data_IF_850211884282
#
_entry.id   IF_850211884282
#
_cell.length_a   1.000
_cell.length_b   1.000
_cell.length_c   1.000
_cell.angle_alpha   90.00
_cell.angle_beta   90.00
_cell.angle_gamma   90.00
#
_symmetry.space_group_name_H-M   'P 1'
#
loop_
_entity.id
_entity.type
_entity.pdbx_description
1 polymer ?
#
# COMPACT_ATOMS: atom_id res chain seq x y z
N UNK A 1 -18.04 -9.53 5.47
CA UNK A 1 -16.53 -9.71 4.69
C UNK A 1 -15.41 -8.57 5.19
N UNK A 2 -14.50 -8.62 4.74
CA UNK A 2 -13.31 -8.04 5.47
C UNK A 2 -12.71 -8.52 6.71
N UNK A 3 -12.41 -7.89 7.35
CA UNK A 3 -11.37 -8.59 8.55
C UNK A 3 -12.80 -8.85 9.70
N UNK A 4 -14.17 -8.56 9.66
CA UNK A 4 -15.45 -9.30 10.10
C UNK A 4 -15.11 -10.71 10.12
N UNK A 5 -14.41 -11.29 9.01
CA UNK A 5 -14.17 -12.73 9.16
C UNK A 5 -13.22 -13.41 10.33
N UNK A 6 -12.23 -11.66 11.20
CA UNK A 6 -11.37 -12.23 12.25
C UNK A 6 -12.33 -13.62 13.15
N UNK A 7 -13.47 -12.89 13.31
CA UNK A 7 -14.22 -13.46 13.84
C UNK A 7 -15.11 -14.56 13.66
N UNK A 8 -14.99 -14.98 12.43
CA UNK A 8 -15.08 -16.23 11.93
C UNK A 8 -14.56 -16.95 11.05
N UNK A 9 -13.49 -17.53 11.14
CA UNK A 9 -12.34 -17.94 10.98
C UNK A 9 -12.66 -19.10 10.42
N UNK A 10 -13.85 -19.89 10.71
CA UNK A 10 -14.66 -21.41 9.59
C UNK A 10 -15.15 -21.17 8.83
N UNK A 11 -15.94 -19.77 8.70
CA UNK A 11 -16.53 -19.61 7.25
C UNK A 11 -15.51 -18.39 6.44
N UNK A 12 -14.72 -17.84 7.23
CA UNK A 12 -13.23 -17.85 6.39
C UNK A 12 -12.47 -18.62 5.68
N UNK A 13 -11.85 -19.81 5.68
CA UNK A 13 -11.54 -21.11 5.79
C UNK A 13 -12.43 -21.48 4.70
N UNK A 14 -13.58 -21.53 4.71
CA UNK A 14 -14.45 -22.13 3.84
C UNK A 14 -14.91 -21.17 2.76
N UNK A 15 -14.95 -19.61 2.62
CA UNK A 15 -14.98 -19.21 1.27
C UNK A 15 -13.44 -19.17 0.79
N UNK A 16 -12.35 -19.28 1.66
CA UNK A 16 -10.68 -19.88 0.89
C UNK A 16 -11.01 -20.89 0.03
N UNK A 17 -11.41 -22.05 0.98
CA UNK A 17 -11.32 -23.04 -0.01
C UNK A 17 -12.39 -23.42 -0.96
N UNK A 18 -13.68 -22.79 -1.03
CA UNK A 18 -14.20 -22.41 -2.51
C UNK A 18 -14.17 -22.10 -3.53
N UNK A 19 -13.01 -20.74 -3.16
CA UNK A 19 -12.53 -20.23 -4.01
C UNK A 19 -10.89 -20.74 -4.68
N UNK A 20 -10.07 -21.39 -4.25
CA UNK A 20 -9.06 -22.28 -4.34
C UNK A 20 -9.55 -23.54 -5.23
N UNK A 21 -11.33 -24.30 -4.75
CA UNK A 21 -11.53 -24.82 -5.78
C UNK A 21 -12.28 -24.56 -7.12
N UNK A 22 -12.27 -23.17 -7.08
CA UNK A 22 -13.06 -23.12 -8.35
C UNK A 22 -11.91 -22.23 -9.28
N UNK A 23 -10.83 -21.73 -9.11
CA UNK A 23 -10.18 -21.28 -9.72
C UNK A 23 -8.60 -22.02 -10.30
N UNK A 24 -8.20 -21.71 -11.42
CA UNK A 24 -6.43 -22.81 -12.06
C UNK A 24 -5.40 -22.14 -10.92
N UNK A 25 -5.62 -20.46 -10.69
CA UNK A 25 -4.63 -19.62 -10.76
C UNK A 25 -4.43 -19.73 -9.06
N UNK A 26 -3.06 -19.16 -8.54
CA UNK A 26 -2.73 -19.00 -7.15
C UNK A 26 -4.06 -18.32 -6.01
N UNK A 27 -4.18 -18.48 -5.09
CA UNK A 27 -5.31 -17.79 -4.25
C UNK A 27 -4.46 -17.06 -3.15
N UNK A 28 -4.70 -15.86 -2.89
CA UNK A 28 -3.85 -15.52 -1.80
C UNK A 28 -4.92 -14.74 -0.67
N UNK A 29 -4.05 -14.44 0.61
CA UNK A 29 -5.18 -14.10 1.76
C UNK A 29 -4.26 -12.77 2.35
N UNK A 30 -5.32 -11.54 2.21
CA UNK A 30 -5.20 -10.55 2.85
C UNK A 30 -5.43 -10.41 3.99
N UNK A 31 -5.18 -10.17 5.59
CA UNK A 31 -5.25 -10.41 6.27
C UNK A 31 -5.28 -9.01 7.78
N UNK A 32 -5.89 -8.84 8.69
CA UNK A 32 -5.34 -8.02 10.19
C UNK A 32 -4.42 -8.99 11.19
N UNK A 33 -4.22 -8.82 12.36
CA UNK A 33 -3.80 -9.76 13.50
C UNK A 33 -5.08 -10.23 14.27
N UNK A 34 -6.53 -9.51 13.97
CA UNK A 34 -7.19 -9.66 15.18
C UNK A 34 -7.94 -8.34 15.14
N UNK A 35 -9.35 -8.53 15.31
CA UNK A 35 -10.35 -7.39 15.57
C UNK A 35 -10.25 -6.08 16.24
N UNK A 36 -9.97 -6.75 18.04
CA UNK A 36 -9.55 -5.55 18.73
C UNK A 36 -8.29 -6.01 19.47
N UNK A 37 -7.54 -5.61 20.62
CA UNK A 37 -6.26 -6.27 21.01
C UNK A 37 -6.85 -6.88 22.24
N UNK A 38 -8.04 -7.51 22.65
CA UNK A 38 -8.47 -8.64 23.32
C UNK A 38 -8.77 -9.85 22.15
N UNK A 39 -9.28 -9.54 20.95
CA UNK A 39 -9.77 -10.60 19.84
C UNK A 39 -8.12 -10.68 18.90
N UNK A 40 -6.98 -10.97 19.38
CA UNK A 40 -6.16 -10.83 18.19
C UNK A 40 -5.55 -12.49 18.28
N UNK A 41 -6.26 -13.29 17.08
CA UNK A 41 -6.03 -14.60 16.57
C UNK A 41 -5.77 -15.06 15.26
N UNK A 42 -5.07 -14.09 14.96
CA UNK A 42 -3.91 -14.09 13.90
C UNK A 42 -3.32 -15.81 13.48
N UNK A 43 -2.71 -16.31 14.45
CA UNK A 43 -2.05 -17.74 14.60
C UNK A 43 -2.69 -19.04 14.02
N UNK A 44 -4.16 -18.79 14.62
CA UNK A 44 -4.80 -19.98 14.29
C UNK A 44 -5.78 -19.43 12.90
N UNK A 45 -5.96 -18.61 12.80
CA UNK A 45 -6.52 -17.54 11.64
C UNK A 45 -5.69 -18.10 10.14
N UNK A 46 -4.46 -17.30 10.51
CA UNK A 46 -3.28 -17.71 9.41
C UNK A 46 -2.86 -19.52 9.01
N UNK A 47 -3.00 -20.20 9.80
CA UNK A 47 -3.27 -22.16 9.67
C UNK A 47 -4.22 -22.32 9.17
N UNK A 48 -5.17 -21.54 9.50
CA UNK A 48 -6.17 -22.06 8.55
C UNK A 48 -6.83 -21.71 7.64
N UNK A 49 -5.99 -20.63 6.85
CA UNK A 49 -5.91 -20.24 5.50
C UNK A 49 -5.27 -20.85 4.60
N UNK A 50 -4.00 -21.21 5.58
CA UNK A 50 -2.90 -22.02 4.57
C UNK A 50 -3.44 -23.39 4.24
N UNK A 51 -4.25 -24.19 5.70
CA UNK A 51 -4.82 -25.23 4.93
C UNK A 51 -5.93 -25.50 4.31
N UNK A 52 -6.96 -24.12 4.24
CA UNK A 52 -7.52 -24.17 3.14
C UNK A 52 -7.00 -23.51 1.61
N UNK A 53 -5.92 -23.86 1.31
CA UNK A 53 -4.94 -23.69 0.17
C UNK A 53 -4.96 -22.53 -0.36
N UNK A 54 -4.25 -21.24 0.69
CA UNK A 54 -4.17 -20.08 0.18
C UNK A 54 -2.75 -20.11 0.09
N UNK A 55 -1.98 -19.88 -1.38
CA UNK A 55 -0.34 -19.70 -1.60
C UNK A 55 0.50 -18.48 -1.02
N UNK A 56 0.15 -17.76 -0.61
CA UNK A 56 0.73 -16.69 0.32
C UNK A 56 -0.28 -16.15 1.50
N UNK A 57 0.06 -15.15 2.48
CA UNK A 57 -0.60 -14.16 2.94
C UNK A 57 0.14 -13.24 3.27
N UNK A 58 -0.63 -11.92 3.30
CA UNK A 58 -0.17 -11.18 3.47
C UNK A 58 -0.97 -10.26 4.85
N UNK A 59 -0.02 -9.86 5.96
CA UNK A 59 -0.28 -9.53 7.21
C UNK A 59 -0.22 -7.84 7.04
N UNK A 60 -1.34 -7.27 7.56
CA UNK A 60 -0.70 -6.07 8.06
C UNK A 60 -1.35 -6.01 10.01
N UNK A 61 0.02 -5.84 10.16
CA UNK A 61 0.43 -5.90 11.71
C UNK A 61 -0.64 -4.78 12.49
N UNK A 62 -1.86 -4.59 12.07
CA UNK A 62 -2.13 -3.98 13.08
C UNK A 62 -4.02 -4.94 13.45
N UNK A 63 -4.76 -4.82 14.45
CA UNK A 63 -5.84 -4.93 14.78
C UNK A 63 -7.26 -4.37 13.79
N UNK A 64 -8.37 -4.64 13.49
CA UNK A 64 -9.10 -3.79 12.60
C UNK A 64 -9.63 -2.73 13.44
N UNK A 65 -9.76 -2.70 14.89
CA UNK A 65 -10.22 -1.73 16.16
C UNK A 65 -8.97 -0.18 15.68
N UNK A 66 -7.90 -0.88 15.52
CA UNK A 66 -6.48 0.09 15.74
C UNK A 66 -7.29 1.24 14.48
N UNK A 67 -7.26 0.95 13.28
CA UNK A 67 -7.27 1.32 11.89
C UNK A 67 -6.31 1.30 11.30
N UNK A 68 -5.15 2.45 10.96
CA UNK A 68 -4.25 3.16 11.15
C UNK A 68 -3.59 3.92 12.43
N UNK A 69 -4.37 3.99 13.40
CA UNK A 69 -3.49 4.19 14.24
C UNK A 69 -2.56 3.51 15.14
N UNK A 70 -1.88 4.15 15.98
CA UNK A 70 -0.50 2.89 16.66
C UNK A 70 0.11 2.49 16.16
N UNK A 71 1.60 2.01 16.08
CA UNK A 71 2.46 1.66 15.32
C UNK A 71 1.93 0.33 14.75
N UNK A 72 2.23 -0.43 13.48
CA UNK A 72 2.18 -1.79 13.09
C UNK A 72 2.83 -2.70 14.17
N UNK A 73 2.70 -3.65 14.89
CA UNK A 73 3.38 -4.69 15.62
C UNK A 73 3.56 -5.80 14.78
N UNK A 74 4.98 -5.47 13.97
CA UNK A 74 5.69 -6.60 13.05
C UNK A 74 6.21 -7.63 14.01
N UNK A 75 6.30 -7.79 15.19
CA UNK A 75 6.64 -9.00 15.99
C UNK A 75 5.36 -10.11 15.89
N UNK A 76 4.08 -9.92 15.26
CA UNK A 76 3.16 -10.70 15.09
C UNK A 76 3.44 -11.43 13.83
N UNK A 77 3.71 -10.32 12.70
CA UNK A 77 4.21 -10.89 11.39
C UNK A 77 5.58 -12.09 11.54
N UNK A 78 6.43 -11.91 12.58
CA UNK A 78 7.46 -12.84 13.05
C UNK A 78 6.85 -14.21 13.21
N UNK A 79 6.09 -13.99 14.11
CA UNK A 79 5.10 -15.58 14.67
C UNK A 79 4.45 -15.89 13.88
N UNK A 80 4.31 -15.32 12.63
CA UNK A 80 3.34 -16.23 11.53
C UNK A 80 4.05 -16.65 10.71
N UNK A 81 5.08 -15.95 10.30
CA UNK A 81 5.95 -16.22 9.41
C UNK A 81 6.82 -17.60 9.83
N UNK A 82 7.16 -17.85 11.71
CA UNK A 82 7.80 -18.97 11.95
C UNK A 82 6.28 -19.91 11.69
N UNK A 83 5.59 -20.15 11.62
CA UNK A 83 4.48 -21.42 11.56
C UNK A 83 4.26 -21.48 10.74
N UNK A 84 4.14 -20.74 9.22
CA UNK A 84 3.26 -20.98 7.71
C UNK A 84 4.59 -21.52 6.89
N UNK A 85 4.27 -22.53 6.48
CA UNK A 85 4.92 -23.00 4.85
C UNK A 85 5.20 -22.22 3.96
N UNK A 86 4.08 -21.41 3.74
CA UNK A 86 3.41 -20.63 2.89
C UNK A 86 4.40 -19.33 2.12
N UNK A 87 4.46 -18.52 1.33
CA UNK A 87 5.15 -16.74 1.65
C UNK A 87 4.26 -16.42 2.46
N UNK A 88 4.49 -15.23 3.41
CA UNK A 88 4.13 -14.12 4.39
C UNK A 88 4.92 -12.83 3.74
N UNK A 89 4.18 -12.22 3.35
CA UNK A 89 4.43 -10.77 3.24
C UNK A 89 4.05 -9.97 4.23
N UNK A 90 4.93 -8.98 4.72
CA UNK A 90 4.62 -7.80 6.01
C UNK A 90 3.98 -6.72 5.51
N UNK A 91 2.89 -6.08 5.62
CA UNK A 91 2.49 -4.59 5.73
C UNK A 91 1.68 -4.15 6.84
N UNK A 92 2.61 -3.06 7.05
CA UNK A 92 2.10 -1.62 8.19
C UNK A 92 3.21 -0.81 8.08
N UNK A 93 3.25 0.71 8.33
CA UNK A 93 4.13 1.37 8.40
C UNK A 93 5.46 1.25 7.55
N UNK A 94 5.47 0.56 6.32
CA UNK A 94 6.91 0.49 5.29
C UNK A 94 6.43 1.50 4.83
N UNK A 95 7.37 2.97 5.19
CA UNK A 95 7.39 4.59 4.84
C UNK A 95 8.59 4.89 3.67
N UNK A 96 9.44 4.27 3.68
CA UNK A 96 10.74 4.23 3.20
C UNK A 96 11.95 2.66 3.59
N UNK A 97 12.92 3.30 2.31
CA UNK A 97 13.42 1.98 2.15
C UNK A 97 13.93 1.05 3.58
N UNK A 98 14.50 1.77 4.22
CA UNK A 98 15.04 1.52 5.75
C UNK A 98 14.06 0.86 6.34
N UNK A 99 12.74 1.45 6.30
CA UNK A 99 11.93 0.82 7.23
C UNK A 99 11.56 -0.58 6.73
N UNK A 100 11.42 -0.94 5.29
CA UNK A 100 11.09 -1.95 4.60
C UNK A 100 12.23 -3.20 4.85
N UNK A 101 13.57 -2.56 4.65
CA UNK A 101 14.78 -3.65 5.14
C UNK A 101 14.46 -4.05 6.84
N UNK A 102 14.48 -2.99 7.64
CA UNK A 102 14.04 -3.33 8.90
C UNK A 102 13.15 -3.88 9.30
N UNK A 103 11.93 -4.55 8.84
CA UNK A 103 10.63 -5.22 8.29
C UNK A 103 11.25 -6.21 8.19
N UNK A 104 12.25 -6.45 7.10
CA UNK A 104 12.37 -7.91 6.40
C UNK A 104 13.32 -8.60 7.77
N UNK A 105 13.66 -7.74 8.07
CA UNK A 105 15.56 -8.27 9.23
C UNK A 105 14.21 -8.54 10.18
N UNK A 106 13.38 -7.79 10.85
CA UNK A 106 12.63 -8.16 12.01
C UNK A 106 11.87 -9.12 12.14
N UNK A 107 11.54 -9.18 10.68
CA UNK A 107 10.33 -10.60 10.85
C UNK A 107 10.69 -11.86 10.17
N UNK A 108 11.69 -11.78 9.29
CA UNK A 108 11.93 -12.99 8.28
C UNK A 108 11.10 -13.11 7.36
N UNK A 109 10.05 -12.32 6.62
CA UNK A 109 8.86 -12.22 5.81
C UNK A 109 9.35 -12.02 4.94
N UNK A 110 8.86 -12.96 3.23
CA UNK A 110 9.37 -13.24 1.90
C UNK A 110 9.39 -11.45 1.24
N UNK A 111 8.67 -10.70 1.70
CA UNK A 111 8.42 -9.54 0.68
C UNK A 111 7.07 -8.35 1.90
N UNK A 112 7.79 -7.24 1.37
CA UNK A 112 6.56 -6.26 2.32
C UNK A 112 5.55 -5.51 1.30
N UNK A 113 4.59 -4.94 1.40
CA UNK A 113 3.48 -4.46 0.77
C UNK A 113 3.31 -3.10 1.30
N UNK A 114 3.94 -2.22 0.52
CA UNK A 114 3.87 -0.48 0.75
C UNK A 114 2.38 -0.13 0.40
N UNK A 115 2.06 1.13 1.09
CA UNK A 115 0.04 1.21 0.82
C UNK A 115 0.14 2.59 1.05
N UNK A 116 0.45 3.59 2.38
CA UNK A 116 0.06 4.83 2.67
C UNK A 116 1.69 5.76 2.12
N UNK A 117 2.61 4.86 2.22
CA UNK A 117 4.28 5.33 1.76
C UNK A 117 4.34 5.57 0.23
N UNK A 118 3.10 5.33 -0.33
CA UNK A 118 3.05 5.33 -2.07
C UNK A 118 2.09 6.56 -2.63
N UNK A 119 1.50 7.12 -1.42
CA UNK A 119 -0.03 8.22 -1.91
C UNK A 119 0.91 9.35 -2.37
N UNK A 120 1.11 9.67 -3.33
CA UNK A 120 1.87 10.90 -4.14
C UNK A 120 3.10 10.46 -4.12
N UNK A 121 3.47 9.73 -3.95
CA UNK A 121 4.88 8.92 -4.42
C UNK A 121 5.15 7.88 -3.98
N UNK A 122 4.54 7.02 -5.55
CA UNK A 122 4.72 5.54 -6.36
C UNK A 122 6.14 5.02 -6.15
N UNK A 123 7.34 6.18 -6.75
CA UNK A 123 8.05 5.53 -6.44
C UNK A 123 9.17 4.70 -5.91
N UNK A 124 8.50 4.27 -4.69
CA UNK A 124 8.84 4.15 -3.03
C UNK A 124 9.14 2.63 -3.54
N UNK A 125 8.79 1.80 -4.06
CA UNK A 125 8.58 0.46 -4.07
C UNK A 125 9.66 -0.02 -5.36
N UNK A 126 10.14 0.79 -6.22
CA UNK A 126 10.99 0.48 -7.54
C UNK A 126 11.95 0.86 -6.93
N UNK A 127 11.92 1.83 -5.79
CA UNK A 127 13.74 2.08 -4.77
C UNK A 127 13.70 0.96 -3.59
N UNK A 128 12.90 0.44 -3.43
CA UNK A 128 12.73 -0.97 -2.59
C UNK A 128 13.10 -1.69 -2.89
N UNK A 129 12.55 -2.10 -3.79
CA UNK A 129 12.97 -3.43 -5.20
C UNK A 129 14.93 -3.24 -5.55
N UNK A 130 15.07 -2.06 -5.96
CA UNK A 130 16.13 -1.60 -6.43
C UNK A 130 17.38 -2.35 -5.19
N UNK A 131 16.97 -1.41 -4.22
CA UNK A 131 17.73 -1.74 -2.59
C UNK A 131 18.32 -3.14 -2.57
N UNK A 132 17.10 -3.77 -2.48
CA UNK A 132 16.78 -5.37 -2.33
C UNK A 132 17.59 -6.00 -3.20
N UNK A 133 17.90 -5.75 -4.40
CA UNK A 133 18.82 -6.71 -5.31
C UNK A 133 19.99 -6.10 -5.42
N UNK A 134 20.49 -4.93 -4.98
CA UNK A 134 22.01 -4.42 -5.49
C UNK A 134 22.59 -4.29 -4.05
N UNK A 135 21.69 -3.90 -3.37
CA UNK A 135 22.57 -3.31 -1.41
C UNK A 135 22.77 -1.95 -2.26
N UNK A 136 22.72 -0.73 -3.02
CA UNK A 136 23.00 0.64 -3.35
C UNK A 136 21.25 1.31 -3.15
N UNK A 137 21.55 2.44 -2.69
CA UNK A 137 20.26 3.76 -3.05
C UNK A 137 20.16 3.95 -4.02
N UNK A 138 18.99 3.79 -4.40
CA UNK A 138 18.77 4.89 -5.73
C UNK A 138 18.44 6.39 -5.44
N UNK A 139 18.92 7.18 -6.09
CA UNK A 139 18.97 8.61 -6.29
C UNK A 139 17.04 8.64 -6.02
N UNK A 140 16.75 10.08 -4.84
CA UNK A 140 15.14 9.81 -5.06
C UNK A 140 14.99 10.50 -6.31
N UNK A 141 13.66 10.54 -7.09
CA UNK A 141 13.29 11.27 -7.75
C UNK A 141 13.30 13.23 -7.43
N UNK A 142 13.64 13.63 -8.23
CA UNK A 142 13.61 15.08 -8.60
C UNK A 142 11.99 15.38 -7.95
N UNK A 143 12.08 17.34 -7.91
CA UNK A 143 10.22 17.85 -7.76
C UNK A 143 10.06 17.82 -9.18
N UNK A 144 10.39 17.51 -10.25
CA UNK A 144 10.28 18.02 -11.56
C UNK A 144 9.47 16.14 -12.04
N UNK A 145 10.31 15.50 -12.01
CA UNK A 145 10.14 13.85 -12.11
C UNK A 145 8.66 13.58 -11.06
N UNK A 146 8.23 14.23 -10.03
CA UNK A 146 7.00 14.10 -8.78
C UNK A 146 6.11 14.79 -9.55
N UNK A 147 6.39 16.06 -10.14
CA UNK A 147 4.89 16.73 -11.49
C UNK A 147 4.99 15.96 -12.64
N UNK A 148 5.56 15.32 -13.28
CA UNK A 148 5.62 14.54 -14.30
C UNK A 148 5.10 13.67 -14.00
N UNK A 149 5.17 13.04 -13.02
CA UNK A 149 4.62 11.52 -12.73
C UNK A 149 2.68 11.71 -11.91
N UNK A 150 2.54 12.88 -11.46
CA UNK A 150 1.57 13.35 -10.97
C UNK A 150 0.76 13.80 -12.55
N UNK A 151 1.08 14.25 -13.40
CA UNK A 151 0.71 14.35 -14.92
C UNK A 151 0.26 13.48 -15.60
N UNK A 152 0.87 12.40 -15.75
CA UNK A 152 0.99 11.01 -16.39
C UNK A 152 -0.36 10.42 -15.57
N UNK A 153 -0.26 10.29 -14.04
CA UNK A 153 -1.13 9.66 -13.37
C UNK A 153 -2.65 10.32 -13.76
N UNK A 154 -2.81 11.81 -14.03
CA UNK A 154 -3.87 12.60 -14.20
C UNK A 154 -4.45 12.18 -15.97
N UNK A 155 -3.76 12.05 -16.92
CA UNK A 155 -3.76 11.48 -18.22
C UNK A 155 -4.28 9.95 -17.87
N UNK A 156 -3.73 9.14 -17.48
CA UNK A 156 -3.91 8.10 -17.80
C UNK A 156 -5.66 7.60 -16.86
N UNK A 157 -5.72 8.55 -16.02
CA UNK A 157 -7.17 8.47 -14.89
C UNK A 157 -7.98 8.81 -16.00
N UNK A 158 -7.85 9.66 -16.62
CA UNK A 158 -8.74 10.70 -17.77
C UNK A 158 -8.87 9.56 -19.51
N UNK A 159 -7.86 8.87 -19.42
CA UNK A 159 -8.06 8.13 -20.47
C UNK A 159 -8.98 6.65 -20.12
N UNK A 160 -8.91 6.42 -18.79
CA UNK A 160 -9.29 4.66 -18.25
C UNK A 160 -10.89 5.66 -17.81
N UNK A 161 -10.83 6.24 -17.46
CA UNK A 161 -12.58 6.51 -16.78
C UNK A 161 -13.63 7.97 -17.73
N UNK A 162 -12.71 8.73 -18.31
CA UNK A 162 -13.08 10.14 -18.80
C UNK A 162 -13.54 11.21 -17.75
N UNK A 163 -14.44 11.93 -17.45
CA UNK A 163 -14.18 12.70 -16.33
C UNK A 163 -14.45 12.22 -14.86
N UNK A 164 -15.02 10.98 -15.33
CA UNK A 164 -15.03 10.41 -13.13
C UNK A 164 -13.23 9.97 -12.90
N UNK A 165 -12.63 10.32 -14.34
CA UNK A 165 -10.97 9.92 -13.97
C UNK A 165 -10.15 11.48 -13.17
N UNK A 166 -10.75 12.32 -14.03
CA UNK A 166 -10.59 13.99 -13.54
C UNK A 166 -11.05 13.87 -11.95
N UNK A 167 -12.16 13.65 -11.64
CA UNK A 167 -13.01 13.84 -10.30
C UNK A 167 -12.14 12.82 -9.37
N UNK A 168 -11.62 11.54 -9.97
CA UNK A 168 -10.78 10.84 -8.84
C UNK A 168 -9.11 11.29 -8.73
N UNK A 169 -8.75 11.60 -9.89
CA UNK A 169 -7.65 12.28 -9.97
C UNK A 169 -7.43 13.30 -8.80
N UNK A 170 -8.23 13.86 -8.37
CA UNK A 170 -8.33 15.38 -7.90
C UNK A 170 -7.56 14.94 -6.35
N UNK A 171 -8.09 13.50 -5.72
CA UNK A 171 -7.52 13.00 -4.15
C UNK A 171 -6.15 12.86 -4.99
N UNK A 172 -5.55 12.09 -5.54
CA UNK A 172 -4.18 11.88 -6.23
C UNK A 172 -3.20 12.66 -5.95
N UNK A 173 -3.77 14.14 -6.83
CA UNK A 173 -2.87 15.50 -7.16
C UNK A 173 -2.56 15.91 -5.57
N UNK A 174 -3.84 16.11 -5.05
CA UNK A 174 -3.43 16.28 -3.53
C UNK A 174 -2.09 15.94 -3.14
N UNK A 175 -1.90 14.36 -2.81
CA UNK A 175 -0.88 13.40 -2.26
C UNK A 175 0.49 14.31 -2.82
N UNK A 176 0.15 14.19 -4.40
CA UNK A 176 1.66 14.85 -4.70
C UNK A 176 2.07 16.20 -4.27
N UNK A 177 1.15 16.93 -4.30
CA UNK A 177 1.71 18.72 -3.60
C UNK A 177 2.58 18.34 -2.56
N UNK A 178 2.45 16.99 -1.90
CA UNK A 178 3.11 17.30 -0.15
C UNK A 178 4.24 17.92 -0.39
N UNK A 179 4.89 18.18 0.23
CA UNK A 179 6.50 18.85 0.31
C UNK A 179 7.25 19.74 -0.66
N UNK A 180 5.67 20.12 -1.17
CA UNK A 180 5.96 21.62 -2.26
C UNK A 180 6.29 22.97 -1.31
N UNK A 181 6.93 24.26 -1.89
CA UNK A 181 6.44 25.46 -1.39
C UNK A 181 5.37 25.75 -1.82
N UNK A 182 4.47 26.48 -1.01
CA UNK A 182 3.25 26.68 -1.29
C UNK A 182 1.94 25.57 -1.18
N UNK A 183 2.84 24.06 -0.74
CA UNK A 183 1.74 23.34 -1.04
C UNK A 183 0.25 23.11 -0.59
N UNK A 184 -0.24 24.21 0.48
CA UNK A 184 -1.28 24.28 0.74
C UNK A 184 -2.24 24.87 -0.37
N UNK A 185 -1.89 26.07 -1.34
CA UNK A 185 -2.46 26.90 -2.51
C UNK A 185 -2.45 25.89 -3.50
N UNK A 186 -1.49 24.97 -3.45
CA UNK A 186 -1.18 24.32 -4.64
C UNK A 186 -2.79 23.05 -4.51
N UNK A 187 -3.08 22.75 -3.42
CA UNK A 187 -3.80 21.68 -2.78
C UNK A 187 -5.11 21.93 -2.91
N UNK A 188 -5.55 23.07 -3.04
CA UNK A 188 -6.64 23.69 -3.10
C UNK A 188 -7.01 23.82 -4.29
N UNK A 189 -6.22 24.27 -5.21
CA UNK A 189 -6.41 24.36 -6.49
C UNK A 189 -6.45 23.08 -7.43
N UNK A 190 -5.42 22.21 -7.23
CA UNK A 190 -5.25 20.58 -7.34
C UNK A 190 -6.99 19.68 -7.08
N UNK A 191 -7.22 20.11 -6.23
CA UNK A 191 -8.65 19.77 -5.88
C UNK A 191 -10.23 20.11 -6.35
N UNK A 192 -9.75 21.44 -7.57
CA UNK A 192 -11.30 21.74 -8.34
C UNK A 192 -10.89 21.40 -9.73
N UNK A 193 -9.69 20.96 -9.95
CA UNK A 193 -9.23 20.76 -11.63
C UNK A 193 -10.61 20.05 -12.17
N UNK A 194 -10.93 20.37 -13.45
CA UNK A 194 -11.70 19.54 -14.42
C UNK A 194 -11.76 19.57 -15.42
N UNK A 195 -10.15 19.86 -16.14
CA UNK A 195 -10.16 19.31 -16.92
C UNK A 195 -8.64 18.48 -16.77
N UNK A 196 -7.97 18.01 -17.73
CA UNK A 196 -6.89 17.40 -18.21
C UNK A 196 -5.87 18.71 -18.15
N UNK A 197 -6.11 19.29 -18.85
CA UNK A 197 -4.97 20.68 -19.48
C UNK A 197 -4.96 21.87 -18.16
N UNK A 198 -6.04 21.85 -17.59
CA UNK A 198 -6.04 22.46 -16.59
C UNK A 198 -5.22 21.94 -15.59
N UNK A 199 -5.31 20.89 -15.04
CA UNK A 199 -4.41 20.20 -14.05
C UNK A 199 -3.00 20.12 -14.60
N UNK A 200 -2.72 19.52 -15.53
CA UNK A 200 -1.14 20.37 -16.11
C UNK A 200 -0.90 21.01 -15.88
N UNK A 201 -1.17 22.85 -16.50
CA UNK A 201 -0.78 23.76 -16.32
C UNK A 201 -0.82 24.26 -14.82
N UNK A 202 -1.46 23.53 -14.04
CA UNK A 202 -1.10 23.61 -12.49
C UNK A 202 0.40 23.60 -11.91
N UNK A 203 0.44 21.87 -12.52
CA UNK A 203 1.46 21.39 -11.95
C UNK A 203 3.04 21.91 -12.76
N UNK A 204 3.22 22.75 -14.10
CA UNK A 204 3.93 23.31 -15.07
C UNK A 204 3.93 24.57 -14.23
N UNK A 205 2.96 25.55 -13.60
CA UNK A 205 3.00 26.76 -12.79
C UNK A 205 4.31 26.70 -11.59
N UNK A 206 3.73 25.44 -10.88
CA UNK A 206 4.56 24.44 -9.94
C UNK A 206 5.59 24.60 -9.88
N UNK A 207 6.23 24.02 -11.00
CA UNK A 207 7.94 23.74 -11.59
C UNK A 207 8.42 25.07 -11.48
N UNK A 208 7.70 25.99 -12.28
CA UNK A 208 8.37 27.34 -12.21
C UNK A 208 8.55 28.08 -11.03
N UNK A 209 7.73 28.20 -10.00
CA UNK A 209 8.19 27.76 -8.77
C UNK A 209 9.11 28.07 -7.94
N UNK A 210 9.77 26.04 -8.25
CA UNK A 210 10.41 25.47 -8.03
C UNK A 210 11.85 25.74 -8.32
N UNK A 211 12.03 26.31 -9.80
CA UNK A 211 13.17 26.42 -10.17
C UNK A 211 13.53 28.26 -10.03
N UNK A 212 12.84 28.87 -9.41
CA UNK A 212 13.28 30.43 -8.94
C UNK A 212 13.46 30.44 -7.28
#
# INVERSE_FOLDING_TARGET
>A
GGSSLLRQPLVAAEIVRSVVEAVEVPVTVKTRIGWNDEEINILDFAKRMEDAGAKMLTLHARTRAQGYNGPARWEWIKRVKDILSIPVIANGDIFSVEAAVRCLEETGADGVMCSRGTLGYPFLVGEIDYFLRTGEKKTPPTLQEKLECAKEHLRGLWEYKGDRGIFQSRKHLAWYAKGFPGAGELRDRLTRVTSVEEGCELLDRQQLTINN
#
